data_IF_026662282758
#
_entry.id   IF_026662282758
#
_cell.length_a   1.000
_cell.length_b   1.000
_cell.length_c   1.000
_cell.angle_alpha   90.00
_cell.angle_beta   90.00
_cell.angle_gamma   90.00
#
_symmetry.space_group_name_H-M   'P 1'
#
loop_
_entity.id
_entity.type
_entity.pdbx_description
1 polymer ?
#
# COMPACT_ATOMS: atom_id res chain seq x y z
N UNK A 1 11.20 -4.25 21.24
CA UNK A 1 10.57 -4.16 20.16
C UNK A 1 10.46 -2.73 19.66
N UNK A 2 10.75 -2.00 19.33
CA UNK A 2 10.52 -0.67 18.97
C UNK A 2 9.39 -0.46 17.78
N UNK A 3 8.38 -0.12 18.21
CA UNK A 3 6.73 -0.23 17.25
C UNK A 3 7.47 1.68 16.71
N UNK A 4 7.85 1.43 15.04
CA UNK A 4 8.20 2.47 14.85
C UNK A 4 7.15 3.64 14.58
N UNK A 5 6.24 3.21 15.52
CA UNK A 5 4.86 4.34 15.28
C UNK A 5 5.47 5.06 16.16
N UNK A 6 4.91 6.83 15.77
CA UNK A 6 5.09 7.71 16.09
C UNK A 6 4.98 8.12 17.67
N UNK A 7 5.71 8.43 18.87
CA UNK A 7 5.30 8.75 20.14
C UNK A 7 5.76 9.83 20.72
N UNK A 8 4.44 10.87 20.96
CA UNK A 8 4.45 12.12 21.73
C UNK A 8 4.74 12.00 22.90
N UNK A 9 5.94 12.45 23.28
CA UNK A 9 6.35 12.13 25.05
C UNK A 9 5.65 13.35 25.73
N UNK A 10 5.42 14.32 25.13
CA UNK A 10 4.25 15.23 26.17
C UNK A 10 3.06 14.74 25.78
N UNK A 11 2.46 13.84 25.59
CA UNK A 11 1.31 13.72 25.89
C UNK A 11 0.81 11.96 26.33
N UNK A 12 2.47 11.27 26.29
CA UNK A 12 2.18 9.95 26.24
C UNK A 12 1.07 9.02 25.24
N UNK A 13 1.11 9.56 23.84
CA UNK A 13 0.16 9.02 23.21
C UNK A 13 1.16 8.77 21.93
N UNK A 14 0.83 7.07 21.30
CA UNK A 14 1.04 7.02 20.00
C UNK A 14 -0.15 7.21 18.81
N UNK A 15 0.82 8.32 18.06
CA UNK A 15 0.07 8.45 16.67
C UNK A 15 -0.57 7.45 15.65
N UNK A 16 -1.48 6.84 15.67
CA UNK A 16 -2.50 6.12 15.07
C UNK A 16 -3.85 6.01 15.83
N UNK A 17 -4.98 5.89 14.76
CA UNK A 17 -6.59 5.22 15.13
C UNK A 17 -6.49 4.19 13.57
N UNK A 18 -7.49 3.42 14.39
CA UNK A 18 -8.51 2.66 13.49
C UNK A 18 -9.41 2.43 13.93
N UNK A 19 -10.61 2.04 12.86
CA UNK A 19 -11.73 1.73 13.34
C UNK A 19 -12.36 -0.09 13.33
N UNK A 20 -12.64 0.30 14.29
CA UNK A 20 -13.15 -1.99 14.45
C UNK A 20 -12.38 -2.47 14.60
N UNK A 21 -10.82 -2.20 14.02
CA UNK A 21 -9.81 -3.75 14.11
C UNK A 21 -8.37 -3.01 15.46
N UNK A 22 -7.72 -3.88 15.50
CA UNK A 22 -6.80 -3.95 16.80
C UNK A 22 -5.55 -2.76 15.88
N UNK A 23 -5.41 -2.18 17.28
CA UNK A 23 -4.69 -0.52 17.03
C UNK A 23 -2.92 -0.96 16.83
N UNK A 24 -2.06 -0.09 15.86
CA UNK A 24 -0.80 -0.70 15.66
C UNK A 24 -0.01 -1.58 16.74
N UNK A 25 -0.19 -2.49 16.10
CA UNK A 25 0.86 -3.65 17.91
C UNK A 25 -0.06 -3.62 19.49
N UNK A 26 -1.15 -2.98 19.39
CA UNK A 26 -1.78 -2.79 20.85
C UNK A 26 -1.95 -1.20 20.72
N UNK A 27 -0.91 -0.19 20.08
CA UNK A 27 -0.52 1.06 20.19
C UNK A 27 -1.47 1.81 19.26
N UNK A 28 -2.14 3.10 20.09
CA UNK A 28 -2.65 3.92 19.33
C UNK A 28 -4.11 3.52 19.90
N UNK A 29 -5.36 4.26 19.21
CA UNK A 29 -6.19 4.74 19.42
C UNK A 29 -7.61 4.13 18.46
N UNK A 30 -8.71 2.90 18.95
CA UNK A 30 -9.57 2.47 18.21
C UNK A 30 -11.07 3.29 18.54
N UNK A 31 -11.84 3.52 16.89
CA UNK A 31 -12.51 4.30 17.46
C UNK A 31 -13.89 3.47 16.85
N UNK A 32 -15.26 3.67 17.13
CA UNK A 32 -16.26 2.79 16.68
C UNK A 32 -16.89 3.00 15.38
N UNK A 33 -17.09 4.49 15.21
CA UNK A 33 -17.43 5.24 14.07
C UNK A 33 -16.63 5.87 13.58
N UNK A 34 -16.96 5.88 12.24
CA UNK A 34 -16.00 6.59 11.39
C UNK A 34 -15.85 7.91 11.53
N UNK A 35 -14.78 8.71 11.65
CA UNK A 35 -14.32 9.88 12.41
C UNK A 35 -14.69 11.05 11.03
N UNK A 36 -14.64 12.28 11.35
CA UNK A 36 -14.34 13.24 10.05
C UNK A 36 -12.91 13.58 9.88
N UNK A 37 -12.70 14.05 9.08
CA UNK A 37 -11.35 14.54 8.33
C UNK A 37 -10.28 15.24 9.80
N UNK A 38 -11.10 16.29 10.64
CA UNK A 38 -10.75 16.83 11.76
C UNK A 38 -10.11 15.83 13.02
N UNK A 39 -11.31 15.28 13.33
CA UNK A 39 -11.39 13.70 14.50
C UNK A 39 -10.81 13.11 13.73
N UNK A 40 -10.01 12.67 12.94
CA UNK A 40 -9.33 11.68 12.35
C UNK A 40 -7.92 12.51 12.34
N UNK A 41 -7.43 13.45 12.28
CA UNK A 41 -6.12 14.55 12.84
C UNK A 41 -5.90 13.66 13.85
N UNK A 42 -7.18 14.18 14.78
CA UNK A 42 -6.93 14.54 16.23
C UNK A 42 -6.51 13.00 16.67
N UNK A 43 -7.20 12.07 16.66
CA UNK A 43 -7.30 11.03 17.10
C UNK A 43 -5.79 10.12 16.57
N UNK A 44 -4.90 10.30 15.24
CA UNK A 44 -4.17 9.92 14.80
C UNK A 44 -2.90 10.55 15.12
N UNK A 45 -2.68 11.94 16.01
CA UNK A 45 -2.24 12.49 16.64
C UNK A 45 -1.27 13.10 15.23
N UNK A 46 -2.02 13.34 14.27
CA UNK A 46 -1.71 13.93 12.95
C UNK A 46 -2.01 15.81 13.25
N UNK A 47 -2.13 16.48 14.17
CA UNK A 47 -2.87 17.87 14.21
C UNK A 47 -1.52 18.97 14.68
N UNK A 48 -0.22 18.04 13.86
CA UNK A 48 0.81 19.54 14.20
C UNK A 48 1.24 19.61 13.15
N UNK A 49 1.85 20.96 13.60
CA UNK A 49 2.40 21.85 12.25
C UNK A 49 4.25 20.62 11.67
N UNK A 50 3.69 21.80 10.37
CA UNK A 50 5.66 21.29 10.24
C UNK A 50 6.20 22.38 9.20
N UNK A 51 7.28 22.93 10.00
CA UNK A 51 8.00 24.13 9.39
C UNK A 51 9.42 23.87 8.49
N UNK A 52 9.67 24.05 7.38
CA UNK A 52 10.93 24.57 7.01
C UNK A 52 11.75 26.04 7.47
N UNK A 53 12.85 25.63 7.51
CA UNK A 53 13.44 26.57 7.85
C UNK A 53 15.49 26.08 6.83
N UNK A 54 15.99 27.22 6.48
CA UNK A 54 17.25 27.25 5.94
C UNK A 54 18.46 26.74 6.95
N UNK A 55 19.60 25.56 6.60
CA UNK A 55 19.99 25.03 7.19
C UNK A 55 21.31 26.02 7.57
N UNK A 56 21.86 25.94 8.94
CA UNK A 56 23.07 26.74 9.23
C UNK A 56 24.39 26.31 9.22
N UNK A 57 25.51 26.34 8.46
CA UNK A 57 26.67 25.79 7.95
C UNK A 57 27.67 27.39 9.29
N UNK A 58 27.90 25.89 10.49
CA UNK A 58 29.50 26.85 11.46
C UNK A 58 30.69 26.78 10.53
N UNK A 59 31.11 27.64 10.56
CA UNK A 59 32.69 27.56 10.02
C UNK A 59 33.69 27.37 11.79
N UNK A 60 34.40 26.81 10.96
CA UNK A 60 35.81 26.86 12.39
C UNK A 60 36.05 28.31 13.18
N UNK A 61 35.99 29.77 12.28
CA UNK A 61 35.93 30.81 13.16
C UNK A 61 34.75 31.01 13.77
N UNK A 62 33.70 30.20 14.16
CA UNK A 62 32.68 30.43 14.81
C UNK A 62 31.70 31.55 13.57
N UNK A 63 31.65 31.87 12.22
CA UNK A 63 30.72 32.63 11.70
C UNK A 63 30.00 31.32 11.65
N UNK A 64 28.27 32.02 11.49
CA UNK A 64 27.62 31.27 11.21
C UNK A 64 26.95 31.54 9.75
N UNK A 65 27.04 30.17 8.40
CA UNK A 65 26.86 30.83 6.73
C UNK A 65 24.68 29.93 7.27
N UNK A 66 24.03 30.93 6.59
CA UNK A 66 22.48 30.72 6.45
C UNK A 66 22.95 29.76 4.72
N UNK A 67 22.23 28.61 4.99
CA UNK A 67 22.36 28.00 3.21
C UNK A 67 21.13 28.70 2.88
N UNK A 68 21.30 29.23 1.44
CA UNK A 68 20.14 29.33 -0.04
C UNK A 68 19.61 28.19 -0.33
N UNK A 69 20.47 26.57 -0.48
CA UNK A 69 20.01 26.04 -1.29
C UNK A 69 19.42 24.96 -0.17
N UNK A 70 19.95 24.91 0.50
CA UNK A 70 19.91 23.71 1.77
C UNK A 70 18.70 23.48 2.99
N UNK A 71 17.50 22.70 3.33
CA UNK A 71 16.81 23.69 4.27
C UNK A 71 16.80 21.97 5.13
N UNK A 72 15.76 22.20 6.70
CA UNK A 72 15.69 21.22 7.34
C UNK A 72 14.33 21.51 7.53
N UNK A 73 13.01 20.39 7.92
CA UNK A 73 12.18 20.54 8.40
C UNK A 73 11.73 20.27 9.94
N UNK A 74 10.62 20.63 10.54
CA UNK A 74 10.61 20.47 12.13
C UNK A 74 9.73 20.49 12.56
N UNK A 75 9.00 20.05 13.69
CA UNK A 75 7.80 20.14 14.03
C UNK A 75 8.16 21.00 15.36
N UNK A 76 7.46 22.05 14.99
CA UNK A 76 7.53 23.35 16.25
C UNK A 76 7.03 22.77 17.60
N UNK A 77 6.25 21.96 17.94
CA UNK A 77 5.56 21.48 19.13
C UNK A 77 6.46 20.61 19.96
N UNK A 78 7.91 19.73 19.49
CA UNK A 78 8.50 19.05 19.68
C UNK A 78 9.80 19.51 19.77
N UNK A 79 10.19 20.38 18.68
CA UNK A 79 11.15 20.69 18.08
C UNK A 79 12.15 19.25 17.51
N UNK A 80 11.48 18.42 17.26
CA UNK A 80 11.83 17.32 16.32
C UNK A 80 12.41 17.46 14.83
N UNK A 81 13.29 17.10 14.14
CA UNK A 81 13.82 17.63 12.80
C UNK A 81 13.48 16.27 12.35
N UNK A 82 12.72 16.55 11.05
CA UNK A 82 11.66 15.79 10.49
C UNK A 82 12.70 15.20 9.03
N UNK A 83 13.54 16.47 8.49
CA UNK A 83 14.82 16.26 7.84
C UNK A 83 15.03 17.20 7.61
N UNK A 84 16.79 16.86 7.26
CA UNK A 84 18.07 17.90 7.56
C UNK A 84 18.15 18.06 6.09
N UNK A 85 17.55 17.41 5.03
CA UNK A 85 18.61 17.69 3.57
C UNK A 85 17.13 17.76 2.57
N UNK A 86 16.94 18.91 2.47
CA UNK A 86 15.52 19.53 1.59
C UNK A 86 15.97 20.36 0.73
N UNK A 87 15.65 20.17 -0.48
CA UNK A 87 16.32 21.12 -1.64
C UNK A 87 15.11 22.80 -1.37
N UNK A 88 15.85 23.62 -1.83
CA UNK A 88 15.44 25.26 -1.90
C UNK A 88 13.16 25.01 -2.46
N UNK A 89 13.69 23.96 -3.40
CA UNK A 89 12.05 23.85 -4.23
C UNK A 89 11.02 22.96 -3.40
N UNK A 90 11.52 22.54 -2.05
CA UNK A 90 10.64 21.23 -1.54
C UNK A 90 9.73 22.48 -0.78
N UNK A 91 8.37 22.22 -1.00
CA UNK A 91 7.23 22.70 -0.18
C UNK A 91 6.61 21.75 0.65
N UNK A 92 6.45 22.18 2.08
CA UNK A 92 5.48 22.09 3.30
C UNK A 92 3.87 21.33 2.81
N UNK A 93 3.74 20.27 2.41
CA UNK A 93 2.19 20.03 2.79
C UNK A 93 1.71 19.63 3.98
N UNK A 94 0.89 20.41 4.63
CA UNK A 94 0.33 19.72 5.61
C UNK A 94 -0.18 18.78 6.13
N UNK A 95 -0.34 17.98 7.27
CA UNK A 95 -1.40 16.91 7.38
C UNK A 95 -2.71 17.43 6.90
N UNK A 96 -3.14 18.56 7.66
CA UNK A 96 -4.40 19.07 7.34
C UNK A 96 -4.56 19.41 5.92
N UNK A 97 -3.81 19.68 5.44
CA UNK A 97 -3.96 19.71 3.73
C UNK A 97 -4.08 18.30 2.79
N UNK A 98 -3.58 17.45 3.45
CA UNK A 98 -3.53 16.13 3.30
C UNK A 98 -4.99 15.23 3.15
N UNK A 99 -5.39 15.52 4.33
CA UNK A 99 -6.61 15.29 4.80
C UNK A 99 -7.86 15.76 4.20
N UNK A 100 -7.78 17.33 4.16
CA UNK A 100 -8.85 18.06 3.62
C UNK A 100 -9.14 17.37 1.75
N UNK A 101 -7.81 16.98 1.47
CA UNK A 101 -7.83 16.87 -0.07
C UNK A 101 -8.69 15.44 -0.36
N UNK A 102 -9.01 14.25 0.91
CA UNK A 102 -10.16 13.57 0.72
C UNK A 102 -11.62 13.61 0.80
N UNK A 103 -12.04 14.69 1.93
CA UNK A 103 -12.75 15.48 1.88
C UNK A 103 -13.30 16.16 0.42
N UNK A 104 -12.64 16.65 -0.37
CA UNK A 104 -12.66 16.96 -1.55
C UNK A 104 -13.32 16.04 -2.47
N UNK A 105 -12.84 14.86 -2.11
CA UNK A 105 -12.92 13.28 -3.34
C UNK A 105 -13.86 12.92 -3.78
N UNK A 106 -14.75 13.04 -2.10
CA UNK A 106 -16.33 12.08 -2.03
C UNK A 106 -17.36 12.90 -1.92
N UNK A 107 -17.60 13.30 -2.82
CA UNK A 107 -19.22 13.99 -2.73
C UNK A 107 -20.86 13.15 -2.25
N UNK A 108 -20.77 13.79 -1.25
CA UNK A 108 -21.93 13.58 -1.12
C UNK A 108 -21.58 12.27 0.60
N UNK A 109 -22.13 11.21 0.45
CA UNK A 109 -22.26 10.05 1.74
C UNK A 109 -21.07 10.03 2.69
N UNK A 110 -19.74 10.96 2.66
CA UNK A 110 -18.68 11.24 3.21
C UNK A 110 -17.54 10.19 3.23
N UNK A 111 -16.51 10.51 3.31
CA UNK A 111 -15.04 9.77 3.35
C UNK A 111 -15.43 8.58 4.84
N UNK A 112 -14.87 7.53 4.84
CA UNK A 112 -14.83 6.62 5.46
C UNK A 112 -13.26 6.39 6.28
N UNK A 113 -13.22 7.51 7.02
CA UNK A 113 -11.79 7.13 7.32
C UNK A 113 -11.62 6.06 8.35
N UNK A 114 -10.36 5.28 7.42
CA UNK A 114 -10.49 3.91 8.14
C UNK A 114 -9.59 3.38 9.44
N UNK A 115 -8.26 4.08 8.81
CA UNK A 115 -6.97 3.97 9.50
C UNK A 115 -6.02 5.38 9.35
N UNK A 116 -5.33 5.96 9.85
CA UNK A 116 -4.26 6.68 10.03
C UNK A 116 -3.12 7.01 11.16
N UNK A 117 -2.30 6.93 10.88
CA UNK A 117 -0.81 7.17 11.74
C UNK A 117 0.24 8.01 11.18
N UNK A 118 1.64 8.33 12.03
CA UNK A 118 2.59 8.65 11.33
C UNK A 118 3.78 7.70 12.31
N UNK A 119 4.63 7.51 10.73
CA UNK A 119 5.90 6.50 11.80
C UNK A 119 7.17 7.95 11.71
N UNK A 120 7.85 7.34 12.63
CA UNK A 120 9.43 8.00 13.22
C UNK A 120 8.81 8.81 14.25
N UNK A 121 9.31 9.92 13.81
CA UNK A 121 9.68 11.60 14.67
C UNK A 121 7.86 12.17 14.20
N UNK A 122 7.14 11.42 13.15
CA UNK A 122 6.25 11.79 12.62
C UNK A 122 6.24 12.50 11.01
N UNK A 123 7.99 12.32 11.06
CA UNK A 123 8.05 12.63 9.10
C UNK A 123 7.80 12.16 8.37
N UNK A 124 6.84 10.49 8.61
CA UNK A 124 6.21 10.20 7.46
C UNK A 124 4.43 9.51 8.01
N UNK A 125 3.41 9.97 7.25
CA UNK A 125 2.17 9.46 7.85
C UNK A 125 1.58 9.02 6.73
N UNK A 126 0.71 8.16 7.14
CA UNK A 126 -0.24 7.42 6.08
C UNK A 126 -1.67 7.73 6.72
N UNK A 127 -2.68 7.30 4.98
CA UNK A 127 -4.19 7.51 5.93
C UNK A 127 -4.66 6.46 4.49
N UNK A 128 -5.73 5.42 5.19
CA UNK A 128 -6.69 4.90 4.67
C UNK A 128 -8.37 5.07 4.66
N UNK A 129 -8.98 5.37 3.61
CA UNK A 129 -9.83 5.65 3.42
C UNK A 129 -10.62 4.87 2.81
N UNK A 130 -12.31 3.86 3.39
CA UNK A 130 -12.88 3.05 2.91
C UNK A 130 -13.91 3.88 1.61
N UNK A 131 -13.83 3.53 0.48
CA UNK A 131 -14.82 4.13 -0.74
C UNK A 131 -16.13 3.11 -0.56
N UNK A 132 -17.07 3.87 -1.23
CA UNK A 132 -18.33 3.35 -0.90
C UNK A 132 -18.35 1.99 -1.65
N UNK A 133 -19.90 1.08 -1.69
CA UNK A 133 -19.67 -0.19 -2.67
C UNK A 133 -18.35 -1.48 -2.48
N UNK A 134 -18.82 -2.32 -3.25
CA UNK A 134 -17.58 -3.49 -3.22
C UNK A 134 -17.13 -3.91 -4.64
N UNK A 135 -16.46 -4.70 -4.70
CA UNK A 135 -16.11 -5.12 -6.01
C UNK A 135 -16.71 -7.00 -5.45
N UNK A 136 -17.34 -6.90 -6.88
CA UNK A 136 -18.03 -8.45 -6.40
C UNK A 136 -17.79 -9.44 -7.46
N UNK A 137 -16.89 -10.54 -6.37
CA UNK A 137 -17.00 -11.67 -7.31
C UNK A 137 -17.78 -12.75 -7.10
N UNK A 138 -18.17 -13.57 -8.48
CA UNK A 138 -19.78 -14.30 -7.99
C UNK A 138 -20.37 -13.67 -6.89
N UNK A 139 -21.20 -14.18 -5.87
CA UNK A 139 -22.67 -14.37 -5.34
C UNK A 139 -22.17 -13.81 -3.94
N UNK A 140 -20.63 -14.35 -2.78
CA UNK A 140 -20.79 -14.21 -1.88
C UNK A 140 -19.48 -13.41 -1.71
N UNK A 141 -18.27 -13.39 -2.19
CA UNK A 141 -16.98 -13.08 -2.62
C UNK A 141 -16.78 -11.45 -2.75
N UNK A 142 -16.67 -10.51 -1.68
CA UNK A 142 -16.93 -9.08 -1.65
C UNK A 142 -15.34 -8.54 -1.62
N UNK A 143 -14.82 -7.65 -1.81
CA UNK A 143 -13.61 -7.19 -2.04
C UNK A 143 -14.11 -5.16 -1.77
N UNK A 144 -13.64 -4.71 -0.79
CA UNK A 144 -13.71 -3.41 -0.41
C UNK A 144 -12.59 -2.43 -1.47
N UNK A 145 -12.93 -1.55 -1.50
CA UNK A 145 -12.37 -0.43 -1.44
C UNK A 145 -11.62 0.74 -1.27
N UNK A 146 -10.69 0.88 -0.91
CA UNK A 146 -9.69 1.87 -0.04
C UNK A 146 -8.74 2.72 -0.96
N UNK A 147 -9.16 3.82 -0.39
CA UNK A 147 -7.87 4.98 -0.75
C UNK A 147 -6.99 4.82 -0.18
N UNK A 148 -5.32 4.95 -0.12
CA UNK A 148 -4.27 5.03 0.22
C UNK A 148 -3.51 6.71 -0.03
N UNK A 149 -3.48 7.01 1.19
CA UNK A 149 -2.56 8.38 0.88
C UNK A 149 -1.47 8.41 2.12
N UNK A 150 0.00 8.44 1.67
CA UNK A 150 0.83 8.78 1.93
C UNK A 150 1.44 9.80 1.93
N UNK A 151 2.27 10.76 2.67
CA UNK A 151 3.10 12.15 2.52
C UNK A 151 4.73 12.00 3.23
N UNK A 152 5.59 12.57 2.75
CA UNK A 152 6.85 12.72 3.93
C UNK A 152 7.32 14.00 4.08
N UNK A 153 7.77 14.50 5.21
CA UNK A 153 8.22 15.52 5.57
C UNK A 153 9.76 15.44 5.71
N UNK A 154 10.37 14.66 5.33
CA UNK A 154 11.28 13.95 5.16
C UNK A 154 12.09 14.45 4.17
N UNK A 155 11.72 14.96 3.53
CA UNK A 155 12.68 15.77 2.04
C UNK A 155 12.60 14.63 0.85
N UNK A 156 13.00 13.39 0.93
CA UNK A 156 12.93 12.30 -0.15
C UNK A 156 12.14 11.44 -0.51
N UNK A 157 10.32 11.67 -0.12
CA UNK A 157 9.23 10.81 -0.07
C UNK A 157 8.33 12.21 -1.14
N UNK A 158 7.51 11.37 -1.77
CA UNK A 158 6.96 12.22 -2.77
C UNK A 158 5.02 11.83 -1.90
N UNK A 159 3.82 13.12 -2.25
CA UNK A 159 2.88 12.44 -1.70
C UNK A 159 2.33 11.60 -2.52
N UNK A 160 2.13 10.31 -2.26
CA UNK A 160 1.22 9.35 -3.13
C UNK A 160 -0.21 8.95 -2.73
N UNK A 161 -0.89 8.81 -4.27
CA UNK A 161 -2.29 8.71 -3.58
C UNK A 161 -2.56 7.19 -4.18
N UNK A 162 -2.90 6.18 -3.84
CA UNK A 162 -3.33 5.12 -4.25
C UNK A 162 -4.80 4.25 -4.04
N UNK A 163 -5.74 3.72 -5.41
CA UNK A 163 -6.49 2.64 -4.94
C UNK A 163 -6.10 1.30 -4.83
N UNK A 164 -6.38 0.66 -3.42
CA UNK A 164 -6.61 -0.53 -3.02
C UNK A 164 -7.11 -0.81 -2.65
N UNK A 165 -7.99 -2.64 -3.55
CA UNK A 165 -8.57 -3.27 -3.47
C UNK A 165 -8.10 -4.10 -2.12
N UNK A 166 -9.40 -4.30 -1.16
CA UNK A 166 -8.80 -5.26 0.17
C UNK A 166 -9.80 -6.35 -0.19
N UNK A 167 -9.45 -7.63 -0.25
CA UNK A 167 -11.06 -8.88 -0.17
C UNK A 167 -11.16 -9.25 1.23
N UNK A 168 -12.29 -9.01 1.83
CA UNK A 168 -12.75 -8.81 3.09
C UNK A 168 -12.01 -10.22 3.45
N UNK A 169 -12.37 -11.71 3.15
CA UNK A 169 -12.68 -13.03 3.78
C UNK A 169 -11.18 -12.92 4.18
N UNK A 170 -9.78 -12.78 3.26
CA UNK A 170 -9.09 -13.49 4.03
C UNK A 170 -7.91 -11.64 4.07
N UNK A 171 -8.60 -10.62 4.35
CA UNK A 171 -8.34 -9.32 4.49
C UNK A 171 -7.04 -9.31 3.58
N UNK A 172 -6.71 -9.49 2.14
CA UNK A 172 -5.48 -9.27 1.34
C UNK A 172 -5.65 -7.60 0.33
N UNK A 173 -4.44 -6.98 0.70
CA UNK A 173 -4.33 -5.99 -0.76
C UNK A 173 -3.82 -6.32 -1.53
N UNK A 174 -5.03 -6.28 -2.60
CA UNK A 174 -4.37 -6.71 -4.04
C UNK A 174 -4.18 -5.54 -4.55
N UNK A 175 -2.64 -5.68 -4.94
CA UNK A 175 -2.17 -5.04 -5.86
C UNK A 175 -2.61 -5.03 -7.48
N UNK A 176 -2.69 -5.02 -7.91
CA UNK A 176 -3.19 -5.15 -9.72
C UNK A 176 -2.37 -4.43 -10.70
N UNK A 177 -1.70 -4.77 -11.61
CA UNK A 177 -1.01 -4.13 -12.78
C UNK A 177 -1.94 -4.32 -14.05
N UNK A 178 -3.19 -2.81 -14.12
CA UNK A 178 -3.16 -2.65 -15.46
C UNK A 178 -2.67 -2.11 -16.15
N UNK A 179 -1.99 -2.56 -17.64
CA UNK A 179 -0.97 -2.45 -18.27
C UNK A 179 -1.31 -0.69 -18.89
N UNK A 180 -2.71 -0.28 -18.63
CA UNK A 180 -2.59 1.13 -19.18
C UNK A 180 -3.75 2.09 -18.16
N UNK A 181 -3.43 1.20 -16.76
CA UNK A 181 -3.95 2.75 -15.62
C UNK A 181 -3.34 2.17 -14.63
N UNK A 182 -2.38 3.56 -14.31
CA UNK A 182 -1.97 3.38 -12.54
C UNK A 182 -2.31 3.33 -11.81
N UNK A 183 -2.91 2.76 -10.75
CA UNK A 183 -3.74 2.90 -9.71
C UNK A 183 -3.34 3.80 -8.46
N UNK A 184 -1.55 4.01 -8.79
CA UNK A 184 -1.35 5.24 -7.84
C UNK A 184 -0.96 6.83 -8.72
N UNK A 185 -0.97 7.76 -8.27
CA UNK A 185 -0.92 8.80 -8.27
C UNK A 185 0.40 9.52 -7.49
N UNK A 186 1.32 10.00 -8.00
CA UNK A 186 2.75 10.50 -7.19
C UNK A 186 2.73 12.15 -7.39
N UNK A 187 2.91 12.80 -6.33
CA UNK A 187 2.86 14.28 -6.43
C UNK A 187 4.27 14.65 -5.80
N UNK A 188 4.76 15.45 -6.55
CA UNK A 188 6.42 16.16 -5.51
C UNK A 188 5.62 17.17 -4.77
N UNK A 189 6.62 17.29 -3.95
CA UNK A 189 6.20 18.58 -2.73
C UNK A 189 6.83 19.50 -3.59
N UNK A 190 6.54 20.46 -4.03
CA UNK A 190 6.63 21.83 -4.69
C UNK A 190 5.42 22.91 -4.71
N UNK A 191 5.72 24.20 -5.67
CA UNK A 191 4.72 24.86 -5.00
C UNK A 191 3.42 24.80 -5.51
N UNK A 192 3.25 24.07 -6.77
CA UNK A 192 1.90 23.42 -6.81
C UNK A 192 1.20 21.56 -6.46
N UNK A 193 2.00 21.88 -5.23
CA UNK A 193 1.78 20.30 -4.85
C UNK A 193 0.10 20.40 -4.49
N UNK A 194 -0.31 21.83 -3.86
CA UNK A 194 -1.48 21.56 -3.26
C UNK A 194 -3.08 21.86 -4.18
N UNK A 195 -2.50 22.37 -5.32
CA UNK A 195 -3.27 22.59 -7.00
C UNK A 195 -3.45 21.15 -7.26
N UNK A 196 -1.83 20.07 -7.60
CA UNK A 196 -2.28 18.63 -7.94
C UNK A 196 -2.62 18.02 -6.83
N UNK A 197 -2.76 18.01 -5.67
CA UNK A 197 -3.60 17.39 -5.00
C UNK A 197 -5.13 17.69 -5.55
N UNK A 198 -5.73 18.84 -5.31
CA UNK A 198 -6.63 19.50 -5.75
C UNK A 198 -7.61 18.32 -7.47
N UNK A 199 -6.69 18.44 -8.04
CA UNK A 199 -6.75 17.15 -9.50
C UNK A 199 -6.78 16.54 -9.24
N UNK A 200 -7.02 15.80 -7.82
CA UNK A 200 -6.38 13.97 -7.57
C UNK A 200 -8.36 13.67 -7.07
N UNK A 201 -9.48 14.51 -8.32
CA UNK A 201 -10.81 13.56 -8.62
C UNK A 201 -10.34 12.75 -9.61
N UNK A 202 -9.05 13.34 -10.24
CA UNK A 202 -8.75 12.01 -11.32
C UNK A 202 -8.11 10.65 -10.62
N UNK A 203 -7.86 10.66 -9.52
CA UNK A 203 -7.84 9.73 -8.67
C UNK A 203 -8.92 8.72 -8.66
N UNK A 204 -9.87 9.22 -8.19
CA UNK A 204 -11.57 8.93 -8.01
C UNK A 204 -11.80 8.39 -9.33
N UNK A 205 -11.61 9.25 -10.16
CA UNK A 205 -11.99 8.37 -12.09
C UNK A 205 -11.62 7.35 -12.16
N UNK A 206 -10.39 7.34 -11.47
CA UNK A 206 -9.03 5.71 -12.28
C UNK A 206 -9.73 4.68 -10.79
N UNK A 207 -10.12 5.31 -10.05
CA UNK A 207 -10.41 4.15 -8.33
C UNK A 207 -11.33 3.47 -9.06
N UNK A 208 -12.71 4.26 -9.67
CA UNK A 208 -13.99 3.90 -10.34
C UNK A 208 -13.79 3.28 -11.53
N UNK A 209 -12.86 3.47 -12.27
CA UNK A 209 -12.68 2.92 -13.24
C UNK A 209 -12.15 1.31 -13.73
N UNK A 210 -11.13 1.50 -12.42
CA UNK A 210 -10.16 0.24 -11.94
C UNK A 210 -11.09 -0.67 -11.42
N UNK A 211 -12.02 -0.11 -10.55
CA UNK A 211 -13.04 -1.11 -9.53
C UNK A 211 -14.29 -1.65 -11.04
N UNK A 212 -14.38 -1.25 -11.82
CA UNK A 212 -15.23 -1.93 -12.68
C UNK A 212 -14.59 -3.09 -13.78
N UNK A 213 -13.31 -2.61 -14.05
CA UNK A 213 -12.19 -3.25 -14.58
C UNK A 213 -11.99 -4.69 -13.46
N UNK A 214 -11.64 -4.47 -12.72
CA UNK A 214 -10.88 -5.46 -11.39
C UNK A 214 -12.67 -6.72 -11.47
N UNK A 215 -13.47 -5.90 -11.27
CA UNK A 215 -14.53 -6.86 -10.97
C UNK A 215 -14.69 -7.66 -12.50
N UNK A 216 -15.00 -6.79 -13.51
CA UNK A 216 -14.88 -7.77 -14.90
C UNK A 216 -13.43 -8.78 -15.18
N UNK A 217 -12.90 -8.95 -15.01
CA UNK A 217 -11.09 -9.55 -14.46
C UNK A 217 -11.50 -10.67 -13.75
N UNK A 218 -11.54 -9.98 -12.85
CA UNK A 218 -11.88 -11.73 -11.04
C UNK A 218 -13.19 -12.41 -11.31
N UNK A 219 -14.11 -11.90 -12.09
CA UNK A 219 -15.43 -12.78 -12.40
C UNK A 219 -15.34 -13.78 -13.27
N UNK A 220 -13.86 -12.82 -14.58
CA UNK A 220 -13.74 -14.19 -15.57
C UNK A 220 -12.65 -15.11 -14.77
N UNK A 221 -11.44 -14.66 -13.95
CA UNK A 221 -10.68 -15.62 -13.42
C UNK A 221 -11.47 -16.56 -12.25
N UNK A 222 -12.29 -16.54 -11.86
CA UNK A 222 -13.27 -17.05 -11.36
C UNK A 222 -13.58 -18.39 -11.79
N UNK A 223 -13.84 -18.15 -13.27
CA UNK A 223 -14.52 -18.96 -13.65
C UNK A 223 -13.58 -20.01 -15.03
N UNK A 224 -12.05 -19.52 -15.04
CA UNK A 224 -11.25 -20.34 -15.30
C UNK A 224 -10.82 -21.31 -14.48
N UNK A 225 -10.44 -22.84 -15.19
CA UNK A 225 -9.80 -23.83 -14.00
C UNK A 225 -8.52 -23.53 -14.35
N UNK A 226 -7.66 -23.62 -13.08
CA UNK A 226 -6.44 -24.39 -13.11
C UNK A 226 -5.95 -25.30 -12.44
N UNK A 227 -4.70 -25.75 -13.15
CA UNK A 227 -4.25 -27.11 -12.62
C UNK A 227 -3.59 -26.90 -11.62
N UNK A 228 -3.20 -27.84 -10.50
CA UNK A 228 -2.25 -27.85 -8.90
C UNK A 228 -0.90 -27.47 -9.59
N UNK A 229 -0.35 -28.53 -11.52
CA UNK A 229 0.78 -28.43 -11.75
C UNK A 229 1.10 -26.71 -12.54
N UNK A 230 -0.16 -26.04 -12.98
CA UNK A 230 -0.11 -24.85 -13.61
C UNK A 230 0.10 -23.92 -12.44
N UNK A 231 -0.93 -23.82 -11.16
CA UNK A 231 -0.74 -23.30 -10.22
C UNK A 231 0.72 -23.04 -9.41
N UNK A 232 1.31 -24.41 -9.23
CA UNK A 232 2.91 -24.23 -8.88
C UNK A 232 3.86 -23.38 -9.70
N UNK A 233 3.71 -23.73 -11.01
CA UNK A 233 4.37 -22.70 -12.12
C UNK A 233 4.33 -21.67 -12.12
N UNK A 234 2.72 -21.23 -11.91
CA UNK A 234 2.51 -19.43 -11.69
C UNK A 234 2.76 -18.78 -10.39
N UNK A 235 3.07 -19.33 -9.15
CA UNK A 235 3.86 -19.39 -8.00
C UNK A 235 5.10 -19.05 -8.04
N UNK A 236 5.95 -20.33 -8.53
CA UNK A 236 7.15 -19.99 -8.78
C UNK A 236 7.82 -18.76 -10.03
N UNK A 237 6.98 -18.23 -10.85
CA UNK A 237 7.34 -17.86 -11.46
C UNK A 237 7.03 -15.87 -11.14
N UNK A 238 5.97 -16.03 -9.98
CA UNK A 238 5.28 -14.91 -9.30
C UNK A 238 6.32 -14.31 -8.47
N UNK A 239 7.14 -15.14 -7.74
CA UNK A 239 8.09 -15.54 -6.55
C UNK A 239 9.28 -14.99 -6.86
N UNK A 240 9.88 -15.04 -8.29
CA UNK A 240 11.27 -15.54 -8.82
C UNK A 240 11.93 -13.74 -7.99
N UNK A 241 12.94 -13.84 -7.22
CA UNK A 241 13.87 -13.01 -6.64
C UNK A 241 14.29 -12.03 -7.35
N UNK A 242 14.84 -12.50 -8.42
CA UNK A 242 16.17 -11.69 -9.58
C UNK A 242 16.20 -12.63 -10.69
N UNK A 243 17.26 -12.27 -11.53
CA UNK A 243 17.04 -12.42 -12.71
C UNK A 243 17.87 -13.96 -13.01
N UNK A 244 19.03 -14.39 -12.17
CA UNK A 244 19.30 -15.47 -12.26
C UNK A 244 18.39 -16.74 -12.00
N UNK A 245 17.39 -16.52 -10.96
CA UNK A 245 16.63 -17.44 -10.28
C UNK A 245 15.47 -17.75 -11.31
N UNK A 246 15.23 -16.36 -12.16
CA UNK A 246 14.17 -17.07 -13.57
C UNK A 246 15.19 -17.56 -14.42
N UNK A 247 16.50 -17.36 -15.15
CA UNK A 247 17.19 -18.15 -16.00
C UNK A 247 17.53 -19.52 -15.28
N UNK A 248 17.16 -20.14 -14.16
CA UNK A 248 17.60 -21.31 -13.41
C UNK A 248 16.23 -22.06 -13.90
N UNK A 249 14.77 -21.48 -13.43
CA UNK A 249 13.88 -22.24 -13.24
C UNK A 249 13.47 -22.33 -15.11
N UNK A 250 13.76 -21.44 -16.13
CA UNK A 250 13.52 -21.91 -17.39
C UNK A 250 14.40 -23.01 -18.07
N UNK A 251 15.92 -22.88 -17.42
CA UNK A 251 16.70 -24.29 -18.11
C UNK A 251 16.21 -25.77 -17.15
N UNK A 252 15.16 -25.70 -16.19
CA UNK A 252 15.08 -26.29 -15.61
C UNK A 252 15.80 -27.36 -14.76
N UNK A 253 16.60 -26.18 -13.99
CA UNK A 253 17.87 -26.20 -13.39
C UNK A 253 17.39 -26.11 -11.30
N UNK A 254 15.80 -27.10 -11.29
CA UNK A 254 15.18 -27.11 -10.02
C UNK A 254 16.27 -27.29 -8.91
N UNK A 255 17.05 -27.82 -9.08
CA UNK A 255 18.03 -28.26 -7.68
C UNK A 255 19.33 -26.88 -7.58
N UNK A 256 19.40 -25.94 -8.28
CA UNK A 256 20.80 -24.84 -7.93
C UNK A 256 19.31 -23.55 -7.45
N UNK A 257 18.12 -23.82 -6.67
CA UNK A 257 17.57 -23.23 -6.63
C UNK A 257 17.81 -23.40 -4.94
N UNK A 258 17.53 -21.83 -4.14
CA UNK A 258 17.93 -22.04 -2.97
C UNK A 258 16.49 -22.52 -2.25
N UNK A 259 17.06 -23.06 -1.04
CA UNK A 259 16.05 -23.85 -0.08
C UNK A 259 14.94 -22.66 0.21
N UNK A 260 15.55 -21.29 0.61
CA UNK A 260 14.19 -20.21 1.20
C UNK A 260 13.27 -19.98 -0.05
N UNK A 261 13.94 -19.90 -1.52
CA UNK A 261 12.82 -19.74 -2.80
C UNK A 261 11.86 -21.00 -2.39
N UNK A 262 12.49 -22.11 -2.39
CA UNK A 262 11.51 -23.46 -2.72
C UNK A 262 10.12 -23.16 -1.33
N UNK A 263 10.78 -23.22 0.15
CA UNK A 263 10.05 -23.07 0.77
C UNK A 263 8.97 -21.86 0.86
N UNK A 264 9.73 -20.78 0.35
CA UNK A 264 8.63 -19.34 -0.26
C UNK A 264 7.77 -20.04 -1.02
N UNK A 265 7.78 -20.58 -2.09
CA UNK A 265 6.76 -21.26 -2.97
C UNK A 265 5.89 -22.18 -2.43
N UNK A 266 6.30 -23.38 -1.30
CA UNK A 266 5.59 -24.27 -0.95
C UNK A 266 4.57 -23.55 0.01
N UNK A 267 5.23 -22.34 0.60
CA UNK A 267 4.13 -22.02 1.65
C UNK A 267 2.52 -21.62 1.18
N UNK A 268 3.45 -20.04 0.11
CA UNK A 268 2.15 -20.11 -0.93
C UNK A 268 1.22 -21.28 -1.65
N UNK A 269 1.72 -22.36 -1.87
CA UNK A 269 0.99 -23.77 -2.40
C UNK A 269 0.05 -24.30 -1.27
N UNK A 270 0.94 -24.03 -0.13
CA UNK A 270 -0.12 -24.61 0.66
C UNK A 270 -1.31 -23.75 0.90
N UNK A 271 -0.76 -22.23 1.15
CA UNK A 271 -1.90 -21.35 1.59
C UNK A 271 -3.29 -21.67 0.40
N UNK A 272 -2.53 -21.99 -0.20
CA UNK A 272 -3.61 -22.07 -1.60
C UNK A 272 -4.40 -23.26 -1.53
N UNK A 273 -3.86 -24.72 -0.75
CA UNK A 273 -4.92 -25.55 -0.67
C UNK A 273 -4.99 -25.77 0.74
N UNK A 274 -5.10 -25.30 1.39
CA UNK A 274 -5.48 -25.66 2.60
C UNK A 274 -6.54 -24.20 3.36
N UNK A 275 -6.12 -22.82 2.57
CA UNK A 275 -6.77 -21.43 3.87
C UNK A 275 -8.20 -21.98 3.33
N UNK A 276 -9.01 -21.40 4.78
CA UNK A 276 -10.98 -20.79 4.44
C UNK A 276 -11.18 -20.24 3.27
N UNK A 277 -10.26 -19.62 2.94
CA UNK A 277 -10.70 -18.07 1.88
C UNK A 277 -10.21 -18.49 0.89
N UNK A 278 -9.45 -20.05 0.60
CA UNK A 278 -9.13 -20.58 -0.81
C UNK A 278 -10.43 -21.68 -1.44
N UNK A 279 -11.07 -22.11 -0.62
CA UNK A 279 -12.08 -23.16 -0.29
C UNK A 279 -13.46 -22.63 -0.77
N UNK A 280 -13.30 -21.13 -1.44
CA UNK A 280 -14.98 -20.48 -2.40
C UNK A 280 -14.79 -21.52 -3.44
N UNK A 281 -15.92 -21.10 -4.22
CA UNK A 281 -16.39 -21.50 -5.35
C UNK A 281 -15.85 -20.86 -6.55
N UNK A 282 -15.40 -19.68 -5.87
CA UNK A 282 -14.86 -18.44 -6.45
C UNK A 282 -13.19 -18.39 -7.14
N UNK A 283 -13.00 -19.45 -5.84
CA UNK A 283 -11.03 -19.45 -5.73
C UNK A 283 -10.57 -21.00 -6.09
N UNK A 284 -11.14 -21.94 -5.24
CA UNK A 284 -10.99 -23.07 -5.69
C UNK A 284 -10.91 -23.92 -6.73
N UNK A 285 -9.21 -24.06 -6.94
CA UNK A 285 -9.30 -24.79 -8.38
C UNK A 285 -9.14 -23.36 -9.23
N UNK A 286 -9.05 -22.66 -9.15
CA UNK A 286 -9.29 -21.60 -10.37
C UNK A 286 -8.54 -20.31 -10.39
N UNK A 287 -8.21 -19.48 -11.30
CA UNK A 287 -7.11 -18.89 -11.76
C UNK A 287 -7.33 -17.61 -10.48
N UNK A 288 -8.34 -17.06 -9.94
CA UNK A 288 -8.61 -16.29 -9.36
C UNK A 288 -8.40 -16.51 -7.84
N UNK A 289 -8.13 -17.68 -7.64
CA UNK A 289 -8.05 -18.42 -6.27
C UNK A 289 -5.94 -18.36 -6.46
N UNK A 290 -5.59 -19.04 -7.70
CA UNK A 290 -4.28 -18.88 -7.45
C UNK A 290 -3.44 -17.21 -7.19
N UNK A 291 -3.98 -15.98 -7.82
CA UNK A 291 -3.91 -14.86 -7.77
C UNK A 291 -3.25 -14.46 -6.31
N UNK A 292 -5.09 -15.21 -5.53
CA UNK A 292 -5.27 -14.39 -4.64
C UNK A 292 -4.55 -15.85 -3.41
N UNK A 293 -3.77 -16.79 -3.84
CA UNK A 293 -2.62 -17.56 -2.55
C UNK A 293 -1.43 -16.21 -2.50
N UNK A 294 -1.32 -16.27 -3.71
CA UNK A 294 0.09 -15.08 -3.54
C UNK A 294 -0.43 -13.95 -3.00
N UNK A 295 -1.14 -13.22 -3.01
CA UNK A 295 -1.72 -12.12 -2.21
C UNK A 295 -1.84 -12.43 -0.88
N UNK A 296 -2.29 -13.43 -0.45
CA UNK A 296 -2.46 -14.03 0.83
C UNK A 296 -1.28 -14.38 1.53
N UNK A 297 -0.42 -15.26 0.48
CA UNK A 297 1.11 -15.86 1.38
C UNK A 297 1.66 -14.19 2.00
N UNK A 298 1.58 -13.14 1.25
CA UNK A 298 1.99 -11.98 1.98
C UNK A 298 1.47 -11.12 2.86
N UNK A 299 0.51 -11.29 3.41
CA UNK A 299 -0.77 -10.86 3.96
C UNK A 299 -0.94 -12.01 5.28
N UNK A 300 -0.76 -13.09 5.56
CA UNK A 300 -1.40 -13.83 6.33
C UNK A 300 -0.09 -14.91 6.91
N UNK A 301 0.55 -15.38 5.94
CA UNK A 301 1.76 -16.22 6.01
C UNK A 301 2.95 -15.72 6.53
N UNK A 302 3.74 -14.83 5.71
CA UNK A 302 4.64 -14.44 5.52
C UNK A 302 4.95 -13.58 6.85
N UNK A 303 5.92 -14.02 7.43
CA UNK A 303 6.60 -12.90 8.81
C UNK A 303 7.49 -11.98 8.17
N UNK A 304 7.04 -11.07 9.07
CA UNK A 304 7.70 -9.73 9.12
C UNK A 304 8.20 -9.45 10.10
N UNK A 305 9.49 -8.20 9.85
CA UNK A 305 10.19 -8.05 11.40
C UNK A 305 9.09 -7.06 12.34
N UNK A 306 8.01 -6.35 11.36
CA UNK A 306 7.08 -5.76 12.15
C UNK A 306 6.00 -5.02 11.19
N UNK A 307 4.49 -4.39 11.81
CA UNK A 307 4.01 -4.18 10.67
C UNK A 307 4.23 -2.68 9.82
N UNK A 308 5.28 -2.00 10.16
CA UNK A 308 5.97 -1.06 8.90
C UNK A 308 6.81 -1.72 8.35
N UNK A 309 7.58 -2.53 7.89
CA UNK A 309 8.05 -3.88 7.38
C UNK A 309 7.05 -4.80 6.35
N UNK A 310 5.82 -4.94 7.20
CA UNK A 310 4.85 -5.41 6.15
C UNK A 310 4.05 -4.24 5.22
N UNK A 311 4.15 -3.04 5.51
CA UNK A 311 3.24 -2.16 5.19
C UNK A 311 4.15 -1.36 3.91
N UNK A 312 5.45 -1.23 4.07
CA UNK A 312 6.39 -0.93 2.97
C UNK A 312 6.19 -2.21 1.99
N UNK A 313 5.85 -3.49 2.44
CA UNK A 313 6.54 -4.87 1.16
C UNK A 313 5.22 -4.75 0.47
N UNK A 314 3.86 -4.05 1.09
CA UNK A 314 2.73 -4.20 0.70
C UNK A 314 2.11 -2.59 -0.53
N UNK A 315 2.24 -2.06 -0.14
CA UNK A 315 2.17 -0.59 0.00
C UNK A 315 2.82 0.45 -0.52
N UNK A 316 4.80 0.37 -0.38
CA UNK A 316 5.18 1.09 -1.12
C UNK A 316 6.26 0.85 -1.80
N UNK A 317 5.93 0.21 -3.32
CA UNK A 317 6.68 -0.19 -4.19
C UNK A 317 7.09 -1.22 -3.62
N UNK A 318 7.60 -1.99 -2.40
CA UNK A 318 8.14 -3.39 -1.48
C UNK A 318 8.01 -4.39 -2.39
N UNK A 319 8.47 -5.45 -1.83
CA UNK A 319 8.44 -6.79 -2.43
C UNK A 319 7.33 -7.39 -2.76
N UNK A 320 6.36 -7.45 -1.70
CA UNK A 320 4.98 -8.15 -1.76
C UNK A 320 4.40 -7.44 -3.03
N UNK A 321 4.62 -6.18 -3.20
CA UNK A 321 3.44 -5.27 -4.26
C UNK A 321 4.13 -5.52 -5.89
N UNK A 322 5.56 -5.61 -5.45
CA UNK A 322 5.75 -6.16 -6.95
C UNK A 322 5.46 -7.78 -7.57
N UNK A 323 5.64 -8.69 -6.40
CA UNK A 323 5.21 -9.89 -6.71
C UNK A 323 3.82 -10.17 -6.80
N UNK A 324 3.33 -9.59 -6.41
CA UNK A 324 1.59 -9.60 -6.71
C UNK A 324 1.40 -8.80 -8.34
N UNK A 325 2.02 -7.46 -8.27
CA UNK A 325 1.75 -7.37 -9.50
C UNK A 325 2.39 -8.11 -10.66
N UNK A 326 3.17 -8.86 -10.41
CA UNK A 326 3.44 -9.91 -11.36
C UNK A 326 2.83 -11.40 -11.37
N UNK A 327 2.26 -11.64 -10.44
CA UNK A 327 1.17 -12.64 -10.17
C UNK A 327 -0.21 -12.01 -11.00
N UNK A 328 -0.56 -11.11 -11.30
CA UNK A 328 -2.02 -10.43 -11.75
C UNK A 328 -1.22 -10.69 -13.18
N UNK A 329 -0.39 -10.48 -14.02
CA UNK A 329 0.28 -10.24 -15.05
C UNK A 329 0.43 -12.02 -15.19
N UNK A 330 0.44 -13.15 -14.92
CA UNK A 330 0.71 -14.13 -15.08
C UNK A 330 -0.84 -14.46 -15.34
N UNK A 331 -1.67 -14.67 -14.28
CA UNK A 331 -2.96 -14.88 -14.28
C UNK A 331 -3.55 -14.16 -15.63
N UNK A 332 -3.50 -13.62 -16.13
CA UNK A 332 -4.08 -12.34 -17.37
C UNK A 332 -3.55 -13.62 -18.52
N UNK A 333 -2.36 -13.31 -18.67
CA UNK A 333 -1.29 -14.28 -19.69
C UNK A 333 -1.96 -15.59 -19.71
N UNK A 334 -2.21 -16.26 -18.81
CA UNK A 334 -2.91 -17.30 -19.03
C UNK A 334 -4.12 -17.92 -19.29
N UNK A 335 -5.38 -16.54 -18.61
CA UNK A 335 -6.17 -16.83 -19.08
C UNK A 335 -6.69 -16.12 -20.83
N UNK A 336 -5.45 -15.32 -20.63
CA UNK A 336 -5.86 -15.28 -22.37
C UNK A 336 -5.32 -16.11 -23.08
N UNK A 337 -4.60 -16.99 -23.01
CA UNK A 337 -3.82 -18.44 -23.21
C UNK A 337 -4.24 -18.86 -23.47
N UNK A 338 -5.64 -19.44 -22.49
CA UNK A 338 -6.52 -20.54 -22.66
C UNK A 338 -7.79 -20.07 -23.66
N UNK A 339 -8.03 -18.72 -23.69
CA UNK A 339 -8.89 -18.40 -24.25
C UNK A 339 -9.11 -18.53 -25.83
N UNK A 340 -7.06 -18.32 -26.12
CA UNK A 340 -7.05 -18.33 -27.68
C UNK A 340 -7.01 -20.16 -28.22
N UNK A 341 -7.02 -20.95 -26.84
CA UNK A 341 -7.06 -22.57 -27.44
C UNK A 341 -8.41 -22.78 -27.52
N UNK A 342 -9.30 -22.20 -26.95
CA UNK A 342 -10.58 -22.91 -27.55
C UNK A 342 -11.32 -22.19 -28.77
N UNK A 343 -10.59 -21.05 -29.45
CA UNK A 343 -10.89 -20.34 -30.52
C UNK A 343 -10.09 -21.16 -31.82
N UNK A 344 -9.97 -22.16 -32.14
CA UNK A 344 -8.90 -22.80 -32.51
C UNK A 344 -9.67 -24.13 -32.87
#
# INVERSE_FOLDING_TARGET
MAHNINFNEQTGKHSFFSVNEKAWHGLGQIVQDYPTSKEALQFAGLDFEVSKRPNIHRLDNGNEIVSNSSFYTYRPDTNAILGDRLGKDYEVVQNADAFSFFDAIVDGDGIQYETAGALGKGEKIFITAKLPGYIKVGNDDMIEKYLFLTTSHDGFGSIMAAFTPTRIVCNNTLSAALRNCSNSVKIRHTVNAKERLEEAHKVMGISNQLSVQLEGIFNQWAKVRITDKEVQKLIQMAMVPNKEVLQNIQKGELDELSTCFKNMCDDVYEYNMSSLSQQYETTKGTVFGAYNAITGYFQNVRNYKDDEAKMKSLLYGGTAQLRTQKAFQLCEDFVKSEMVGIYN
#
